data_IF_848823256132
#
_entry.id   IF_848823256132
#
_cell.length_a   1.000
_cell.length_b   1.000
_cell.length_c   1.000
_cell.angle_alpha   90.00
_cell.angle_beta   90.00
_cell.angle_gamma   90.00
#
_symmetry.space_group_name_H-M   'P 1'
#
loop_
_entity.id
_entity.type
_entity.pdbx_description
1 polymer ?
#
# COMPACT_ATOMS: atom_id res chain seq x y z
N UNK A 1 11.91 -4.74 11.34
CA UNK A 1 10.82 -3.97 12.70
C UNK A 1 10.42 -3.20 11.51
N UNK A 2 9.20 -3.24 11.47
CA UNK A 2 8.57 -2.07 10.63
C UNK A 2 8.15 -0.78 11.24
N UNK A 3 8.08 0.40 10.82
CA UNK A 3 7.75 1.34 12.05
C UNK A 3 6.26 1.76 11.63
N UNK A 4 5.42 2.63 12.64
CA UNK A 4 4.73 2.51 12.90
C UNK A 4 3.62 2.89 11.30
N UNK A 5 3.99 3.72 11.01
CA UNK A 5 3.91 4.80 9.90
C UNK A 5 3.90 4.00 8.59
N UNK A 6 4.94 2.92 8.43
CA UNK A 6 4.85 2.21 7.14
C UNK A 6 4.09 0.73 7.42
N UNK A 7 3.52 0.42 9.02
CA UNK A 7 2.67 -0.37 9.09
C UNK A 7 1.21 0.08 8.89
N UNK A 8 0.66 0.95 8.99
CA UNK A 8 -0.70 1.38 8.65
C UNK A 8 -0.30 2.39 7.26
N UNK A 9 0.75 2.11 6.61
CA UNK A 9 0.79 2.60 4.99
C UNK A 9 0.48 1.01 4.05
N UNK A 10 0.82 0.52 4.80
CA UNK A 10 1.15 -1.58 4.75
C UNK A 10 -0.34 -2.10 4.55
N UNK A 11 -1.15 -2.16 6.39
CA UNK A 11 -2.54 -1.81 6.03
C UNK A 11 -3.32 -1.79 4.98
N UNK A 12 -3.23 0.04 4.75
CA UNK A 12 -4.05 0.56 4.25
C UNK A 12 -4.12 -0.11 2.46
N UNK A 13 -3.22 -0.20 2.19
CA UNK A 13 -2.55 -0.67 0.61
C UNK A 13 -3.35 -2.56 0.92
N UNK A 14 -3.25 -3.11 1.90
CA UNK A 14 -3.03 -4.53 1.71
C UNK A 14 -4.67 -4.71 1.75
N UNK A 15 -5.82 -3.94 2.42
CA UNK A 15 -6.88 -3.52 2.85
C UNK A 15 -7.58 -2.98 0.97
N UNK A 16 -7.34 -2.44 0.18
CA UNK A 16 -7.25 -2.09 -0.78
C UNK A 16 -7.51 -3.35 -2.08
N UNK A 17 -6.42 -3.92 -2.02
CA UNK A 17 -6.19 -5.06 -3.31
C UNK A 17 -6.79 -6.43 -2.32
N UNK A 18 -7.06 -6.51 -0.95
CA UNK A 18 -8.18 -7.39 -0.13
C UNK A 18 -9.51 -7.64 -0.75
N UNK A 19 -9.77 -6.00 -0.81
CA UNK A 19 -11.46 -5.69 -1.08
C UNK A 19 -12.29 -6.39 -2.23
N UNK A 20 -11.34 -6.35 -3.20
CA UNK A 20 -12.03 -7.07 -4.63
C UNK A 20 -12.03 -8.50 -4.60
N UNK A 21 -10.54 -9.19 -3.94
CA UNK A 21 -10.16 -10.40 -4.20
C UNK A 21 -10.84 -11.15 -2.65
N UNK A 22 -10.93 -10.68 -1.63
CA UNK A 22 -11.79 -12.13 -0.62
C UNK A 22 -13.04 -10.86 -0.33
N UNK A 23 -14.01 -11.72 0.16
CA UNK A 23 -15.55 -11.72 0.86
C UNK A 23 -15.09 -11.70 2.40
N UNK A 24 -14.50 -11.94 2.80
CA UNK A 24 -14.50 -11.71 3.88
C UNK A 24 -13.67 -10.32 4.77
N UNK A 25 -13.30 -9.77 5.79
CA UNK A 25 -13.26 -8.50 6.67
C UNK A 25 -12.03 -8.03 6.02
N UNK A 26 -11.69 -7.18 5.06
CA UNK A 26 -9.94 -6.94 4.83
C UNK A 26 -9.51 -6.15 5.54
N UNK A 27 -9.95 -5.46 6.74
CA UNK A 27 -9.40 -4.66 7.17
C UNK A 27 -8.42 -5.84 8.78
N UNK A 28 -9.13 -6.99 8.69
CA UNK A 28 -8.59 -8.08 9.79
C UNK A 28 -7.86 -8.90 8.49
N UNK A 29 -7.64 -9.48 7.84
CA UNK A 29 -7.02 -9.90 7.43
C UNK A 29 -5.51 -9.72 6.94
N UNK A 30 -5.74 -7.79 7.10
CA UNK A 30 -4.76 -6.98 6.97
C UNK A 30 -3.72 -7.21 7.65
N UNK A 31 -4.00 -7.05 9.02
CA UNK A 31 -3.51 -7.07 10.26
C UNK A 31 -2.60 -8.53 10.39
N UNK A 32 -3.50 -9.50 9.89
CA UNK A 32 -3.03 -11.03 9.72
C UNK A 32 -1.77 -11.33 9.01
N UNK A 33 -2.29 -10.77 7.73
CA UNK A 33 -0.78 -10.32 6.96
C UNK A 33 0.64 -9.65 7.75
N UNK A 34 0.11 -8.86 8.30
CA UNK A 34 1.35 -8.23 8.58
C UNK A 34 1.55 -8.85 9.82
N UNK A 35 1.40 -9.65 11.00
CA UNK A 35 1.64 -10.49 11.58
C UNK A 35 2.49 -11.97 10.98
N UNK A 36 1.92 -12.07 10.00
CA UNK A 36 2.61 -13.23 8.96
C UNK A 36 4.02 -12.66 8.97
N UNK A 37 3.80 -11.33 8.22
CA UNK A 37 5.70 -11.01 7.88
C UNK A 37 6.00 -10.71 8.90
N UNK A 38 5.76 -10.07 10.17
CA UNK A 38 6.52 -9.92 11.56
C UNK A 38 7.15 -10.94 11.86
N UNK A 39 6.86 -12.15 11.25
CA UNK A 39 7.56 -13.07 11.90
C UNK A 39 9.24 -13.47 11.28
N UNK A 40 10.11 -13.52 11.97
CA UNK A 40 11.39 -13.89 11.40
C UNK A 40 11.66 -15.27 10.38
N UNK A 41 10.97 -15.33 9.50
CA UNK A 41 10.74 -16.71 8.68
C UNK A 41 11.56 -16.56 7.65
N UNK A 42 12.27 -17.56 6.74
CA UNK A 42 13.08 -17.59 5.78
C UNK A 42 11.77 -16.67 4.51
N UNK A 43 12.11 -16.11 3.61
CA UNK A 43 11.36 -15.62 2.33
C UNK A 43 10.50 -16.91 1.74
N UNK A 44 11.49 -17.52 1.47
CA UNK A 44 10.54 -19.01 0.78
C UNK A 44 10.12 -19.88 1.87
N UNK A 45 9.90 -19.79 3.01
CA UNK A 45 8.66 -21.01 4.16
C UNK A 45 7.71 -19.51 4.26
N UNK A 46 8.32 -18.10 4.18
CA UNK A 46 7.47 -17.30 4.76
C UNK A 46 6.33 -16.59 3.45
N UNK A 47 6.47 -16.96 2.32
CA UNK A 47 5.92 -17.31 1.13
C UNK A 47 4.72 -18.37 0.94
N UNK A 48 5.48 -19.74 1.43
CA UNK A 48 4.63 -20.57 1.34
C UNK A 48 2.99 -20.80 2.72
N UNK A 49 4.00 -20.26 3.36
CA UNK A 49 3.34 -19.92 4.67
C UNK A 49 1.46 -18.68 4.02
N UNK A 50 2.59 -17.76 3.99
CA UNK A 50 0.90 -16.76 3.41
C UNK A 50 0.50 -17.57 2.19
N UNK A 51 1.04 -18.76 1.51
CA UNK A 51 0.21 -19.19 0.65
C UNK A 51 -1.22 -20.24 1.62
N UNK A 52 -0.90 -20.83 2.64
CA UNK A 52 -0.92 -21.76 3.27
C UNK A 52 -2.45 -21.24 3.65
N UNK A 53 -1.59 -19.75 4.78
CA UNK A 53 -2.97 -19.25 5.81
C UNK A 53 -3.94 -18.67 4.89
N UNK A 54 -3.86 -18.01 3.72
CA UNK A 54 -4.14 -17.20 2.67
C UNK A 54 -5.38 -18.21 2.17
N UNK A 55 -5.09 -18.93 1.33
CA UNK A 55 -5.94 -19.50 0.65
C UNK A 55 -7.10 -19.87 1.00
N UNK A 56 -7.62 -19.97 2.93
CA UNK A 56 -9.07 -20.25 3.08
C UNK A 56 -9.83 -18.57 2.76
N UNK A 57 -9.12 -17.69 2.28
CA UNK A 57 -9.49 -16.72 2.62
C UNK A 57 -9.72 -16.32 0.93
N UNK A 58 -8.82 -16.48 0.06
CA UNK A 58 -8.58 -15.57 -1.35
C UNK A 58 -8.57 -16.90 -2.59
N UNK A 59 -8.89 -18.32 -1.72
CA UNK A 59 -9.00 -19.00 -2.71
C UNK A 59 -7.97 -18.99 -4.44
N UNK A 60 -8.41 -19.28 -4.84
CA UNK A 60 -7.81 -18.84 -6.34
C UNK A 60 -7.19 -17.72 -6.38
N UNK A 61 -7.04 -16.70 -6.05
CA UNK A 61 -6.65 -15.44 -5.91
C UNK A 61 -5.53 -15.28 -5.00
N UNK A 62 -5.25 -16.54 -4.31
CA UNK A 62 -3.98 -16.50 -3.84
C UNK A 62 -2.27 -16.56 -4.16
N UNK A 63 -1.97 -17.27 -4.67
CA UNK A 63 -1.48 -17.38 -5.86
C UNK A 63 -0.66 -16.03 -6.20
N UNK A 64 -1.46 -15.45 -7.52
CA UNK A 64 -1.04 -13.88 -7.40
C UNK A 64 -1.28 -12.86 -6.33
N UNK A 65 -2.21 -13.21 -5.52
CA UNK A 65 -1.73 -12.14 -4.38
C UNK A 65 -0.62 -11.97 -3.77
N UNK A 66 -0.02 -13.39 -3.26
CA UNK A 66 1.04 -13.73 -2.35
C UNK A 66 2.80 -13.33 -3.50
N UNK A 67 2.77 -13.69 -5.05
CA UNK A 67 3.52 -13.21 -5.83
C UNK A 67 3.78 -11.43 -5.59
N UNK A 68 2.23 -11.28 -5.58
CA UNK A 68 2.84 -9.49 -6.10
C UNK A 68 2.62 -9.08 -4.61
N UNK A 69 2.26 -9.82 -3.66
CA UNK A 69 2.74 -8.80 -2.16
C UNK A 69 4.60 -8.97 -1.90
N UNK A 70 4.82 -9.97 -2.33
CA UNK A 70 6.90 -10.37 -2.27
C UNK A 70 7.37 -9.28 -3.01
N UNK A 71 6.96 -9.30 -4.38
CA UNK A 71 7.05 -7.56 -5.28
C UNK A 71 6.91 -6.37 -4.89
N UNK A 72 5.73 -5.70 -3.95
CA UNK A 72 5.81 -5.01 -4.08
C UNK A 72 6.49 -4.84 -2.14
N UNK A 73 6.93 -5.86 -1.59
CA UNK A 73 7.57 -5.34 -0.21
C UNK A 73 8.98 -5.28 -1.07
N UNK A 74 9.33 -5.94 -2.16
CA UNK A 74 11.06 -5.91 -2.92
C UNK A 74 11.08 -4.32 -3.20
N UNK A 75 9.73 -3.95 -3.40
CA UNK A 75 10.01 -2.18 -3.87
C UNK A 75 9.65 -1.73 -2.78
N UNK A 76 8.78 -1.67 -1.76
CA UNK A 76 8.78 -0.42 -0.62
C UNK A 76 9.94 -0.52 -0.07
N UNK A 77 11.16 -1.67 -0.16
CA UNK A 77 12.39 -1.64 0.50
C UNK A 77 13.52 -0.38 -0.33
N UNK A 78 13.06 -0.26 -1.63
CA UNK A 78 13.70 0.54 -2.00
C UNK A 78 13.09 2.24 -1.44
N UNK A 79 11.90 2.18 -1.55
CA UNK A 79 10.71 3.79 -1.32
C UNK A 79 11.02 4.13 0.10
N UNK A 80 11.11 3.29 1.41
CA UNK A 80 12.03 3.61 2.47
C UNK A 80 12.83 4.56 2.15
N UNK A 81 13.83 5.27 1.43
CA UNK A 81 14.63 6.06 0.99
C UNK A 81 14.02 7.06 -0.05
N UNK A 82 13.03 7.13 -0.22
CA UNK A 82 12.71 7.79 -2.18
C UNK A 82 11.18 8.59 -1.55
N UNK A 83 11.35 9.84 -0.74
CA UNK A 83 9.96 10.24 -0.74
C UNK A 83 9.04 10.08 -1.81
N UNK A 84 7.66 10.03 -1.83
CA UNK A 84 6.84 10.22 -2.43
C UNK A 84 6.99 10.17 -4.48
N UNK A 85 6.38 9.25 -4.81
CA UNK A 85 6.30 9.45 -6.35
C UNK A 85 5.30 8.65 -6.50
N UNK A 86 4.18 9.02 -6.76
CA UNK A 86 3.13 8.20 -7.23
C UNK A 86 1.54 8.74 -6.53
N UNK A 87 1.28 10.09 -6.56
CA UNK A 87 0.03 10.69 -7.33
C UNK A 87 0.17 11.62 -8.21
N UNK A 88 -0.24 11.13 -9.41
CA UNK A 88 -0.84 11.39 -10.45
C UNK A 88 -2.08 11.91 -10.12
N UNK A 89 -2.71 13.26 -9.51
CA UNK A 89 -3.92 13.66 -9.98
C UNK A 89 -4.44 15.29 -9.52
N UNK A 90 -4.21 16.29 -10.89
CA UNK A 90 -4.75 17.00 -10.62
C UNK A 90 -5.70 17.75 -11.66
N UNK A 91 -6.81 17.19 -11.87
CA UNK A 91 -7.97 18.09 -12.60
C UNK A 91 -8.18 19.33 -11.57
N UNK A 92 -8.58 20.31 -12.80
CA UNK A 92 -9.20 21.63 -12.88
C UNK A 92 -9.21 22.50 -11.75
N UNK A 93 -8.68 23.92 -12.28
CA UNK A 93 -8.64 25.24 -10.90
C UNK A 93 -8.33 26.06 -12.00
N UNK A 94 -9.11 27.15 -13.04
CA UNK A 94 -10.08 27.97 -12.23
C UNK A 94 -9.76 28.92 -11.17
N UNK A 95 -9.93 29.91 -11.44
CA UNK A 95 -9.60 31.24 -10.38
C UNK A 95 -8.23 31.46 -10.06
N UNK A 96 -7.69 32.57 -10.63
CA UNK A 96 -6.77 33.40 -10.13
C UNK A 96 -7.50 34.98 -10.43
N UNK A 97 -8.35 35.27 -10.08
CA UNK A 97 -8.63 37.07 -9.29
C UNK A 97 -7.46 37.00 -8.27
N UNK A 98 -7.08 38.12 -8.80
CA UNK A 98 -5.95 38.79 -7.50
C UNK A 98 -5.85 40.46 -8.51
N UNK A 99 -6.86 41.01 -7.63
CA UNK A 99 -6.77 42.48 -7.59
C UNK A 99 -6.21 43.34 -7.00
N UNK A 100 -6.17 44.66 -7.44
CA UNK A 100 -5.59 45.68 -7.02
C UNK A 100 -3.67 45.94 -6.89
N UNK A 101 -3.93 47.37 -7.52
CA UNK A 101 -3.18 48.51 -7.89
C UNK A 101 -1.80 48.55 -7.49
N UNK A 102 -0.70 49.21 -8.50
CA UNK A 102 -0.09 50.29 -7.93
C UNK A 102 0.54 51.21 -9.12
N UNK A 103 -0.15 52.25 -9.03
CA UNK A 103 0.42 53.52 -9.41
C UNK A 103 2.13 53.28 -9.70
N UNK A 104 2.47 54.43 -10.68
CA UNK A 104 3.53 55.76 -10.76
C UNK A 104 4.46 55.27 -11.70
N UNK A 105 4.86 56.25 -12.71
CA UNK A 105 6.35 57.20 -13.70
C UNK A 105 5.83 56.00 -14.48
N UNK A 106 6.64 56.69 -15.65
CA UNK A 106 6.44 58.17 -16.14
C UNK A 106 6.58 58.76 -17.30
#
# INVERSE_FOLDING_TARGET
RFVADQEAALRARLIDQLSPLSEAEPPVLAEYVIALLKNDTALDDLRKMCLDQLVDFLQENTEPFVEKLFEDLKDWSWMSGAKKTGSATILQGQVLDHDETSRGKD
#
